data_IF_640211394476
#
_entry.id   IF_640211394476
#
_cell.length_a   1.000
_cell.length_b   1.000
_cell.length_c   1.000
_cell.angle_alpha   90.00
_cell.angle_beta   90.00
_cell.angle_gamma   90.00
#
_symmetry.space_group_name_H-M   'P 1'
#
loop_
_entity.id
_entity.type
_entity.pdbx_description
1 polymer ?
#
# COMPACT_ATOMS: atom_id res chain seq x y z
N UNK A 1 -7.58 -12.23 -15.65
CA UNK A 1 -8.02 -12.18 -14.25
C UNK A 1 -7.75 -10.94 -13.70
N UNK A 2 -8.83 -10.16 -13.29
CA UNK A 2 -9.28 -8.71 -12.49
C UNK A 2 -8.69 -9.24 -11.46
N UNK A 3 -7.66 -9.05 -10.69
CA UNK A 3 -6.83 -8.84 -9.24
C UNK A 3 -5.90 -8.03 -8.89
N UNK A 4 -5.99 -6.93 -8.19
CA UNK A 4 -5.54 -5.93 -7.27
C UNK A 4 -4.40 -6.91 -7.05
N UNK A 5 -3.48 -6.32 -7.12
CA UNK A 5 -1.62 -6.61 -6.89
C UNK A 5 -0.92 -6.04 -6.24
N UNK A 6 -0.03 -6.60 -5.26
CA UNK A 6 0.64 -5.74 -4.22
C UNK A 6 1.99 -6.00 -5.10
N UNK A 7 2.31 -4.81 -5.85
CA UNK A 7 3.50 -4.77 -6.35
C UNK A 7 4.98 -5.38 -5.54
N UNK A 8 5.13 -4.11 -4.77
CA UNK A 8 6.11 -3.64 -3.69
C UNK A 8 5.32 -2.78 -2.60
N UNK A 9 6.49 -2.96 -1.43
CA UNK A 9 6.29 -1.86 -0.31
C UNK A 9 7.48 -1.23 -0.36
N UNK A 10 7.43 0.25 -0.13
CA UNK A 10 8.61 1.33 -0.25
C UNK A 10 8.91 1.99 1.11
N UNK A 11 9.84 1.99 1.63
CA UNK A 11 10.03 3.12 2.85
C UNK A 11 10.67 4.35 2.10
N UNK A 12 9.56 5.51 2.51
CA UNK A 12 10.53 6.57 1.94
C UNK A 12 11.20 7.29 2.93
N UNK A 13 12.48 8.06 2.55
CA UNK A 13 13.66 8.72 3.33
C UNK A 13 12.67 10.08 3.40
N UNK A 14 12.93 10.68 4.52
CA UNK A 14 12.38 11.69 5.23
C UNK A 14 13.40 13.19 4.28
N UNK A 15 12.63 14.04 3.27
CA UNK A 15 13.19 15.24 2.83
C UNK A 15 13.45 14.62 1.39
N UNK A 16 13.35 13.78 0.79
CA UNK A 16 13.75 12.96 -0.74
C UNK A 16 12.30 12.19 -1.30
N UNK A 17 11.79 12.88 -1.98
CA UNK A 17 10.63 12.20 -2.96
C UNK A 17 11.46 10.96 -4.01
N UNK A 18 10.86 9.82 -3.78
CA UNK A 18 11.48 8.89 -4.82
C UNK A 18 12.63 8.14 -4.36
N UNK A 19 13.23 8.41 -3.16
CA UNK A 19 14.42 7.36 -2.48
C UNK A 19 14.16 6.94 -1.34
N UNK A 20 14.27 5.49 -1.86
CA UNK A 20 13.46 4.44 -0.57
C UNK A 20 14.18 3.54 -0.87
N UNK A 21 14.01 2.60 0.80
CA UNK A 21 14.17 1.14 0.42
C UNK A 21 12.87 0.21 0.21
N UNK A 22 12.64 -0.32 -0.82
CA UNK A 22 11.93 -0.84 -1.41
C UNK A 22 11.85 -2.64 -1.55
N UNK A 23 11.24 -3.32 -1.18
CA UNK A 23 11.07 -5.00 -1.07
C UNK A 23 10.17 -5.51 -2.02
N UNK A 24 9.66 -6.50 -2.91
CA UNK A 24 8.88 -7.02 -3.71
C UNK A 24 8.15 -7.51 -2.72
N UNK A 25 6.74 -7.63 -3.42
CA UNK A 25 5.42 -8.36 -2.40
C UNK A 25 5.72 -9.47 -1.98
N UNK A 26 5.48 -10.00 -1.00
CA UNK A 26 5.80 -11.18 -0.27
C UNK A 26 7.05 -11.39 0.88
N UNK A 27 8.05 -10.05 0.25
CA UNK A 27 9.16 -9.96 1.13
C UNK A 27 9.24 -8.87 2.63
N UNK A 28 10.10 -9.13 3.85
CA UNK A 28 10.35 -8.46 4.77
C UNK A 28 10.43 -7.12 4.47
N UNK A 29 10.01 -5.70 4.68
CA UNK A 29 10.51 -4.08 4.71
C UNK A 29 10.60 -3.93 6.45
N UNK A 30 12.06 -3.66 6.71
CA UNK A 30 12.42 -2.76 8.15
C UNK A 30 11.99 -1.91 7.78
N UNK A 31 11.23 -1.57 8.58
CA UNK A 31 10.13 0.44 8.73
C UNK A 31 10.69 0.65 11.05
N UNK A 32 10.62 1.82 10.51
CA UNK A 32 10.33 2.87 12.30
C UNK A 32 9.43 3.02 12.23
N UNK A 33 8.81 3.66 14.09
CA UNK A 33 8.11 4.56 13.68
C UNK A 33 8.70 5.65 13.41
N UNK A 34 7.49 6.60 12.45
CA UNK A 34 7.64 7.87 11.65
C UNK A 34 8.28 7.64 10.30
N UNK A 35 8.73 6.36 9.76
CA UNK A 35 8.78 6.41 8.59
C UNK A 35 7.57 6.50 7.62
N UNK A 36 7.24 6.80 6.47
CA UNK A 36 6.24 6.72 5.42
C UNK A 36 6.66 5.70 4.56
N UNK A 37 5.59 5.31 4.60
CA UNK A 37 5.66 3.64 3.48
C UNK A 37 4.95 3.64 2.48
N UNK A 38 5.08 3.60 1.19
CA UNK A 38 4.48 3.82 0.17
C UNK A 38 3.93 1.86 -0.37
N UNK A 39 3.02 2.10 -0.47
CA UNK A 39 2.35 0.87 -1.07
C UNK A 39 2.31 0.97 -2.47
N UNK A 40 2.83 0.20 -3.37
CA UNK A 40 2.51 0.21 -4.91
C UNK A 40 1.94 -0.93 -5.15
N UNK A 41 0.64 -0.56 -5.82
CA UNK A 41 -0.68 -1.67 -5.96
C UNK A 41 -0.42 -1.48 -7.85
N UNK A 42 -1.33 -2.45 -8.51
CA UNK A 42 -1.52 -2.63 -9.82
C UNK A 42 -2.38 -3.36 -10.38
N UNK A 43 -3.36 -3.05 -10.80
CA UNK A 43 -4.72 -4.46 -11.60
C UNK A 43 -4.60 -4.22 -13.23
N UNK A 44 -5.03 -5.08 -13.70
CA UNK A 44 -5.15 -5.42 -15.26
C UNK A 44 -6.56 -5.13 -15.17
N UNK A 45 -6.48 -4.41 -15.68
CA UNK A 45 -8.10 -3.35 -16.32
C UNK A 45 -8.92 -3.79 -17.13
N UNK A 46 -10.33 -3.91 -17.71
CA UNK A 46 -10.60 -3.86 -19.04
C UNK A 46 -12.33 -3.35 -18.69
N UNK A 47 -12.85 -2.43 -18.81
CA UNK A 47 -14.24 -2.22 -18.90
C UNK A 47 -14.00 -0.23 -18.83
N UNK A 48 -15.88 -0.04 -18.47
CA UNK A 48 -16.15 1.11 -18.21
C UNK A 48 -15.08 2.28 -17.25
N UNK A 49 -15.17 3.62 -17.68
CA UNK A 49 -14.60 4.31 -16.54
C UNK A 49 -15.46 4.07 -15.34
N UNK A 50 -14.25 4.05 -14.36
CA UNK A 50 -14.71 3.54 -13.10
C UNK A 50 -14.00 4.93 -12.14
N UNK A 51 -14.84 5.56 -11.56
CA UNK A 51 -14.02 5.95 -10.23
C UNK A 51 -14.69 5.55 -8.39
N UNK A 52 -13.39 4.78 -8.04
CA UNK A 52 -14.02 4.02 -6.51
C UNK A 52 -12.76 4.56 -5.55
N UNK A 53 -12.65 4.31 -4.67
CA UNK A 53 -12.04 3.99 -3.73
C UNK A 53 -11.27 2.77 -3.51
N UNK A 54 -9.27 3.19 -2.98
CA UNK A 54 -8.89 1.46 -2.54
C UNK A 54 -8.25 2.04 -1.08
N UNK A 55 -8.80 1.02 -0.52
CA UNK A 55 -8.35 1.57 1.26
C UNK A 55 -7.46 0.79 1.75
N UNK A 56 -6.57 0.91 1.90
CA UNK A 56 -5.45 0.37 2.28
C UNK A 56 -4.55 0.42 3.66
N UNK A 57 -4.78 -0.24 4.09
CA UNK A 57 -4.23 -0.56 5.68
C UNK A 57 -3.20 -2.01 6.25
N UNK A 58 -2.25 -1.52 6.85
CA UNK A 58 -1.39 -1.83 6.78
C UNK A 58 -1.66 -2.55 8.93
N UNK A 59 -1.53 -4.09 9.54
CA UNK A 59 -1.78 -4.41 10.43
C UNK A 59 -0.58 -5.61 11.32
N UNK A 60 -0.74 -5.37 12.70
CA UNK A 60 0.11 -6.16 13.03
C UNK A 60 -0.24 -7.92 12.81
N UNK A 61 0.97 -8.60 12.57
CA UNK A 61 0.57 -10.05 12.79
C UNK A 61 1.40 -10.46 14.64
N UNK A 62 0.31 -10.90 15.29
CA UNK A 62 0.99 -11.45 16.62
C UNK A 62 0.44 -13.06 16.67
N UNK A 63 0.09 -13.83 17.84
CA UNK A 63 -0.47 -14.80 17.51
C UNK A 63 -1.39 -15.19 17.80
N UNK A 64 -2.16 -14.27 17.72
CA UNK A 64 -3.66 -14.51 18.04
C UNK A 64 -4.79 -13.95 17.03
N UNK A 65 -4.26 -12.56 16.54
CA UNK A 65 -4.89 -11.78 15.37
C UNK A 65 -4.34 -11.09 14.07
N UNK A 66 -4.13 -11.47 13.41
CA UNK A 66 -3.07 -10.32 11.80
C UNK A 66 -4.13 -9.28 12.13
N UNK A 67 -4.60 -8.10 13.01
CA UNK A 67 -4.57 -6.65 12.81
C UNK A 67 -4.64 -6.22 14.02
N UNK A 68 -3.82 -5.83 14.27
CA UNK A 68 -3.75 -4.37 15.03
C UNK A 68 -3.91 -2.97 14.41
N UNK A 69 -4.98 -2.88 13.63
CA UNK A 69 -5.87 -2.05 12.65
C UNK A 69 -5.89 -0.74 13.69
N UNK A 70 -4.89 0.24 13.21
CA UNK A 70 -5.20 1.52 13.37
C UNK A 70 -4.34 2.97 12.30
N UNK A 71 -3.74 2.52 11.89
CA UNK A 71 -3.02 3.49 10.51
C UNK A 71 -3.57 2.88 9.46
N UNK A 72 -4.06 3.16 8.45
CA UNK A 72 -4.98 2.97 6.55
C UNK A 72 -4.74 4.26 6.31
N UNK A 73 -4.76 4.43 5.27
CA UNK A 73 -5.06 5.80 3.98
C UNK A 73 -5.67 5.27 2.65
N UNK A 74 -6.35 6.33 2.39
CA UNK A 74 -6.87 6.04 0.97
C UNK A 74 -6.48 6.15 -0.39
N UNK A 75 -6.59 5.79 -1.20
CA UNK A 75 -6.63 6.53 -2.86
C UNK A 75 -8.04 6.38 -2.92
N UNK A 76 -8.05 7.75 -3.39
CA UNK A 76 -9.36 8.50 -3.30
C UNK A 76 -9.45 9.76 -3.77
N UNK A 77 -9.64 10.05 -5.11
CA UNK A 77 -10.11 8.63 -6.34
C UNK A 77 -9.21 7.60 -7.17
N UNK A 78 -9.56 6.81 -7.00
CA UNK A 78 -9.28 5.18 -7.32
C UNK A 78 -9.74 5.09 -8.87
N UNK A 79 -9.33 5.77 -9.73
CA UNK A 79 -9.51 6.06 -11.25
C UNK A 79 -9.38 5.06 -12.36
N UNK A 80 -9.77 4.77 -12.91
CA UNK A 80 -9.98 3.60 -13.94
C UNK A 80 -10.21 4.11 -15.37
N UNK A 81 -9.47 4.15 -15.78
CA UNK A 81 -10.14 4.22 -17.45
C UNK A 81 -10.73 3.62 -18.24
N UNK A 82 -12.07 3.91 -19.27
CA UNK A 82 -12.23 3.20 -19.92
C UNK A 82 -12.02 2.77 -20.79
N UNK A 83 -11.65 1.22 -21.27
CA UNK A 83 -10.37 0.37 -22.33
C UNK A 83 -11.41 -0.61 -22.49
N UNK A 84 -11.65 -1.16 -23.85
CA UNK A 84 -11.86 -2.09 -24.76
C UNK A 84 -10.49 -2.93 -24.60
N UNK A 85 -9.26 -2.84 -24.39
CA UNK A 85 -8.05 -3.86 -24.45
C UNK A 85 -8.19 -3.86 -23.12
N UNK A 86 -6.91 -4.90 -22.23
CA UNK A 86 -6.59 -5.10 -20.79
C UNK A 86 -5.31 -3.92 -20.82
N UNK A 87 -5.75 -3.43 -19.78
CA UNK A 87 -4.81 -2.20 -19.19
C UNK A 87 -4.25 -2.00 -18.25
N UNK A 88 -2.94 -1.63 -17.45
CA UNK A 88 -2.66 -1.70 -16.07
C UNK A 88 -2.33 -0.58 -16.09
N UNK A 89 -3.07 -0.23 -14.57
CA UNK A 89 -3.40 0.58 -13.69
C UNK A 89 -2.48 0.58 -12.59
N UNK A 90 -2.15 1.54 -12.32
CA UNK A 90 -1.33 1.40 -11.30
C UNK A 90 -1.76 2.11 -9.95
N UNK A 91 -1.47 2.10 -8.76
CA UNK A 91 -1.76 2.99 -7.73
C UNK A 91 -0.86 3.04 -7.07
N UNK A 92 -0.90 4.37 -5.81
CA UNK A 92 0.46 4.50 -4.95
C UNK A 92 -0.40 5.00 -3.32
N UNK A 93 -0.04 4.23 -2.41
CA UNK A 93 -0.32 4.77 -1.06
C UNK A 93 0.35 4.75 -0.13
N UNK A 94 0.33 6.01 0.35
CA UNK A 94 1.46 6.18 1.33
C UNK A 94 1.17 6.78 2.48
N UNK A 95 1.45 5.74 3.64
CA UNK A 95 0.83 5.58 5.12
C UNK A 95 2.38 5.69 6.06
N UNK A 96 1.85 6.64 7.13
CA UNK A 96 2.32 7.01 7.93
C UNK A 96 2.87 6.03 9.09
N UNK A 97 4.31 5.39 9.66
CA UNK A 97 4.00 4.72 10.76
C UNK A 97 4.07 5.22 11.75
N UNK A 98 3.01 5.57 12.57
CA UNK A 98 3.06 6.33 13.69
C UNK A 98 2.49 5.10 14.61
N UNK A 99 1.84 5.98 15.86
CA UNK A 99 1.13 4.66 17.08
C UNK A 99 2.28 5.29 18.49
N UNK A 100 1.45 4.85 19.94
CA UNK A 100 2.21 4.75 20.69
C UNK A 100 3.05 3.20 21.09
N UNK A 101 4.46 3.79 21.11
CA UNK A 101 5.41 2.82 21.88
C UNK A 101 4.65 1.52 22.61
N UNK A 102 5.21 0.26 21.98
CA UNK A 102 4.89 -0.85 23.42
C UNK A 102 5.89 -2.17 23.09
N UNK A 103 5.93 -2.59 23.84
CA UNK A 103 7.28 -3.80 23.57
C UNK A 103 6.98 -4.60 22.67
N UNK A 104 6.55 -5.25 22.10
CA UNK A 104 6.39 -6.22 21.09
C UNK A 104 5.96 -5.64 19.51
N UNK A 105 7.08 -5.40 18.75
CA UNK A 105 7.24 -5.20 17.62
C UNK A 105 8.25 -5.99 16.88
N UNK A 106 7.63 -7.23 16.27
CA UNK A 106 8.20 -7.91 15.38
C UNK A 106 8.18 -7.89 13.95
#
# INVERSE_FOLDING_TARGET
MQQLNILSVERLLEGIEGLGIAVPAGEKLTVMLGDVVRVLLQVEYRGPALSGKIHVSYGRQNLVFNEDGNKQNDIDPAEFPQSFDWVLVGFACDIAIGGSYGTEYD
#
